data_IF_926761318194
#
_entry.id   IF_926761318194
#
_cell.length_a   1.000
_cell.length_b   1.000
_cell.length_c   1.000
_cell.angle_alpha   90.00
_cell.angle_beta   90.00
_cell.angle_gamma   90.00
#
_symmetry.space_group_name_H-M   'P 1'
#
loop_
_entity.id
_entity.type
_entity.pdbx_description
1 polymer ?
#
# COMPACT_ATOMS: atom_id res chain seq x y z
N UNK A 1 -3.02 0.96 1.13
CA UNK A 1 -3.17 1.32 0.66
C UNK A 1 -4.66 2.84 -0.21
N UNK A 2 -5.59 2.07 0.09
CA UNK A 2 -6.92 3.08 -0.12
C UNK A 2 -7.05 4.58 0.67
N UNK A 3 -6.58 5.15 1.97
CA UNK A 3 -6.35 6.52 2.67
C UNK A 3 -5.26 7.17 1.80
N UNK A 4 -4.13 6.41 1.32
CA UNK A 4 -3.01 7.19 0.69
C UNK A 4 -3.39 7.60 -0.82
N UNK A 5 -4.41 6.85 -1.36
CA UNK A 5 -4.61 7.06 -2.70
C UNK A 5 -5.61 8.30 -2.09
N UNK A 6 -6.69 8.05 -1.31
CA UNK A 6 -7.80 9.23 -1.07
C UNK A 6 -7.29 10.79 -1.06
N UNK A 7 -5.63 10.49 -0.69
CA UNK A 7 -5.07 12.24 -0.51
C UNK A 7 -4.86 12.78 -1.74
N UNK A 8 -4.34 11.67 -3.01
CA UNK A 8 -4.27 12.54 -4.09
C UNK A 8 -5.86 12.76 -4.97
N UNK A 9 -6.93 12.42 -4.49
CA UNK A 9 -8.09 12.88 -4.84
C UNK A 9 -8.56 13.96 -4.12
N UNK A 10 -7.67 14.90 -3.24
CA UNK A 10 -7.87 15.53 -2.31
C UNK A 10 -8.29 15.46 -1.03
N UNK A 11 -9.47 14.10 -0.40
CA UNK A 11 -9.70 14.03 0.83
C UNK A 11 -9.07 13.92 2.05
N UNK A 12 -9.47 13.60 2.85
CA UNK A 12 -8.49 13.25 4.25
C UNK A 12 -9.70 12.74 4.65
N UNK A 13 -9.04 12.14 6.13
CA UNK A 13 -10.17 11.37 6.89
C UNK A 13 -11.00 12.30 7.90
N UNK A 14 -10.60 13.20 8.77
CA UNK A 14 -10.97 14.47 9.91
C UNK A 14 -10.80 15.84 8.93
N UNK A 15 -11.86 16.89 9.32
CA UNK A 15 -11.70 17.96 9.34
C UNK A 15 -11.30 18.77 10.65
N UNK A 16 -10.47 20.00 10.86
CA UNK A 16 -9.83 20.78 11.87
C UNK A 16 -10.45 20.45 13.27
N UNK A 17 -11.87 19.89 13.09
CA UNK A 17 -12.89 20.01 14.30
C UNK A 17 -13.43 18.19 14.41
N UNK A 18 -12.23 17.74 13.92
CA UNK A 18 -12.18 15.89 14.14
C UNK A 18 -13.28 15.33 13.41
N UNK A 19 -14.77 15.87 13.17
CA UNK A 19 -15.64 15.74 11.77
C UNK A 19 -14.87 14.63 11.06
N UNK A 20 -15.45 13.08 10.80
CA UNK A 20 -15.40 12.21 10.14
C UNK A 20 -15.47 13.21 8.49
N UNK A 21 -15.45 12.89 7.16
CA UNK A 21 -15.43 12.94 5.93
C UNK A 21 -16.13 12.18 5.02
N UNK A 22 -16.36 11.09 4.99
CA UNK A 22 -16.76 10.14 4.59
C UNK A 22 -17.36 10.34 3.60
N UNK A 23 -18.78 11.42 3.50
CA UNK A 23 -19.74 11.76 2.38
C UNK A 23 -18.84 12.90 2.04
N UNK A 24 -17.75 13.67 2.02
CA UNK A 24 -17.29 14.21 1.23
C UNK A 24 -17.43 13.69 0.01
N UNK A 25 -17.00 14.66 -1.69
CA UNK A 25 -17.01 14.21 -2.85
C UNK A 25 -16.24 13.31 -3.45
N UNK A 26 -15.01 13.83 -2.83
CA UNK A 26 -13.88 13.25 -2.39
C UNK A 26 -13.52 12.01 -2.21
N UNK A 27 -13.61 11.58 -0.83
CA UNK A 27 -14.17 10.02 -0.64
C UNK A 27 -15.07 9.76 -1.55
N UNK A 28 -16.15 9.89 -1.94
CA UNK A 28 -16.80 8.99 -3.16
C UNK A 28 -16.32 9.10 -4.53
N UNK A 29 -15.68 9.99 -4.64
CA UNK A 29 -14.76 9.74 -5.71
C UNK A 29 -13.70 8.82 -5.82
N UNK A 30 -12.71 8.84 -4.89
CA UNK A 30 -12.19 7.75 -4.79
C UNK A 30 -12.36 6.23 -4.72
N UNK A 31 -13.48 6.30 -3.47
CA UNK A 31 -13.83 4.88 -3.76
C UNK A 31 -14.54 4.10 -4.87
N UNK A 32 -15.00 5.14 -5.79
CA UNK A 32 -15.67 4.90 -7.12
C UNK A 32 -14.58 4.68 -7.84
N UNK A 33 -13.79 5.46 -8.07
CA UNK A 33 -12.42 5.13 -8.53
C UNK A 33 -11.85 3.55 -8.57
N UNK A 34 -11.86 3.27 -6.87
CA UNK A 34 -11.26 2.21 -6.82
C UNK A 34 -11.93 1.00 -7.46
N UNK A 35 -13.29 0.85 -6.85
CA UNK A 35 -13.81 -0.39 -6.84
C UNK A 35 -14.66 -0.15 -8.52
N UNK A 36 -14.69 0.53 -9.77
CA UNK A 36 -14.99 0.36 -10.76
C UNK A 36 -13.58 0.25 -11.46
N UNK A 37 -11.98 0.45 -10.68
CA UNK A 37 -10.91 -0.72 -11.36
C UNK A 37 -10.95 -1.45 -11.22
N UNK A 38 -11.34 -2.11 -10.03
CA UNK A 38 -11.53 -3.60 -9.42
C UNK A 38 -12.08 -4.18 -9.83
N UNK A 39 -13.51 -3.72 -10.11
CA UNK A 39 -14.45 -4.63 -10.77
C UNK A 39 -13.99 -5.11 -12.64
N UNK A 40 -13.38 -4.10 -13.27
CA UNK A 40 -12.88 -4.15 -14.61
C UNK A 40 -11.59 -5.01 -14.79
N UNK A 41 -10.60 -4.14 -13.95
CA UNK A 41 -9.28 -5.15 -13.76
C UNK A 41 -8.76 -6.01 -12.73
N UNK A 42 -9.32 -5.95 -11.59
CA UNK A 42 -9.26 -6.57 -10.74
C UNK A 42 -8.77 -8.03 -10.86
N UNK A 43 -7.95 -8.70 -9.60
CA UNK A 43 -8.13 -10.62 -9.52
C UNK A 43 -9.41 -10.85 -8.70
N UNK A 44 -10.17 -11.67 -9.65
CA UNK A 44 -10.81 -12.58 -8.54
C UNK A 44 -11.17 -12.26 -6.61
N UNK A 45 -11.91 -12.15 -6.21
CA UNK A 45 -11.69 -12.00 -4.54
C UNK A 45 -10.60 -11.45 -4.20
N UNK A 46 -10.89 -10.21 -4.87
CA UNK A 46 -9.60 -8.94 -4.33
C UNK A 46 -9.81 -8.56 -3.29
N UNK A 47 -11.30 -8.46 -2.39
CA UNK A 47 -11.35 -8.09 -1.00
C UNK A 47 -10.96 -8.68 -0.29
N UNK A 48 -10.24 -10.46 -0.33
CA UNK A 48 -9.51 -11.07 0.87
C UNK A 48 -8.09 -10.58 0.58
N UNK A 49 -7.58 -9.72 -0.58
CA UNK A 49 -6.05 -9.50 -0.64
C UNK A 49 -5.37 -8.68 -0.01
N UNK A 50 -4.39 -9.12 0.72
CA UNK A 50 -3.54 -7.94 1.59
C UNK A 50 -2.04 -8.22 0.52
N UNK A 51 -0.92 -7.04 1.27
CA UNK A 51 0.17 -7.17 0.57
C UNK A 51 0.97 -8.48 0.24
N UNK A 52 1.26 -9.56 1.17
CA UNK A 52 1.62 -10.93 0.85
C UNK A 52 0.72 -11.44 -0.92
N UNK A 53 -0.85 -11.37 -0.46
CA UNK A 53 -1.37 -12.07 -1.48
C UNK A 53 -1.21 -11.71 -3.07
N UNK A 54 -1.16 -10.12 -2.75
CA UNK A 54 -1.03 -9.09 -4.12
C UNK A 54 0.75 -9.39 -4.39
N UNK A 55 1.44 -9.34 -3.97
CA UNK A 55 2.83 -9.63 -4.09
C UNK A 55 2.69 -10.95 -4.65
N UNK A 56 2.42 -12.21 -4.18
CA UNK A 56 2.71 -13.19 -5.11
C UNK A 56 1.40 -13.37 -6.51
N UNK A 57 0.93 -12.68 -6.25
CA UNK A 57 0.13 -12.29 -7.69
C UNK A 57 0.67 -11.81 -9.16
N UNK A 58 1.62 -10.90 -8.17
CA UNK A 58 2.36 -9.95 -9.36
C UNK A 58 3.70 -10.79 -9.21
N UNK A 59 4.38 -11.35 -8.79
CA UNK A 59 5.56 -12.72 -9.12
C UNK A 59 5.25 -13.51 -9.69
N UNK A 60 3.75 -14.35 -9.61
CA UNK A 60 3.57 -15.19 -10.69
C UNK A 60 3.03 -14.69 -12.36
N UNK A 61 3.23 -12.81 -12.77
CA UNK A 61 2.90 -12.43 -13.62
C UNK A 61 1.55 -12.26 -13.82
N UNK A 62 0.59 -12.44 -12.60
CA UNK A 62 -1.01 -12.32 -12.58
C UNK A 62 -1.45 -11.01 -12.49
N UNK A 63 -0.31 -9.84 -12.57
CA UNK A 63 -0.45 -8.76 -11.85
C UNK A 63 -0.19 -7.80 -12.98
N UNK A 64 -0.21 -6.21 -13.68
CA UNK A 64 0.24 -5.90 -15.11
C UNK A 64 0.65 -4.88 -14.11
N UNK A 65 0.21 -4.12 -13.16
CA UNK A 65 0.12 -3.37 -12.42
C UNK A 65 -0.06 -3.49 -10.89
N UNK A 66 0.54 -3.34 -9.66
CA UNK A 66 0.72 -3.38 -8.17
C UNK A 66 1.66 -1.63 -7.66
N UNK A 67 0.41 -1.43 -7.16
CA UNK A 67 0.81 -0.29 -6.73
C UNK A 67 0.81 -0.14 -5.10
N UNK A 68 2.29 -0.48 -4.51
CA UNK A 68 1.62 -1.09 -2.77
C UNK A 68 3.57 -0.30 -2.49
N UNK A 69 4.06 -1.03 -1.16
CA UNK A 69 5.28 -0.90 -0.44
C UNK A 69 6.29 -0.65 -1.53
N UNK A 70 7.13 0.14 -1.40
CA UNK A 70 8.43 -0.03 -2.02
C UNK A 70 9.51 -1.19 -1.99
N UNK A 71 9.15 -1.94 -0.36
CA UNK A 71 10.00 -3.03 0.46
C UNK A 71 9.42 -4.31 -0.87
N UNK A 72 8.49 -4.30 -1.68
CA UNK A 72 7.98 -5.40 -2.50
C UNK A 72 8.96 -5.33 -3.70
N UNK A 73 9.66 -4.46 -3.84
CA UNK A 73 10.64 -4.09 -5.09
C UNK A 73 11.55 -5.44 -5.29
N UNK A 74 12.52 -5.62 -4.30
CA UNK A 74 13.02 -6.83 -4.31
C UNK A 74 13.30 -7.78 -4.39
N UNK A 75 11.57 -8.40 -4.14
CA UNK A 75 11.35 -9.51 -3.87
C UNK A 75 10.35 -9.42 -5.44
N UNK A 76 9.83 -8.73 -6.27
CA UNK A 76 9.35 -9.12 -7.40
C UNK A 76 10.31 -9.24 -8.53
N UNK A 77 11.87 -8.50 -7.74
CA UNK A 77 13.24 -8.35 -9.03
C UNK A 77 13.92 -9.75 -8.54
N UNK A 78 13.65 -10.31 -7.76
CA UNK A 78 14.34 -11.67 -7.46
C UNK A 78 14.00 -13.22 -8.56
N UNK A 79 14.85 -13.41 -9.10
CA UNK A 79 14.51 -14.62 -10.19
C UNK A 79 14.48 -15.78 -9.83
N UNK A 80 14.74 -16.03 -8.60
CA UNK A 80 14.02 -17.48 -7.66
C UNK A 80 13.16 -17.27 -7.27
N UNK A 81 12.10 -15.91 -7.36
CA UNK A 81 11.03 -16.18 -6.25
C UNK A 81 10.31 -15.76 -6.92
N UNK A 82 10.07 -14.89 -8.51
CA UNK A 82 9.60 -14.28 -9.07
C UNK A 82 9.50 -14.46 -10.67
N UNK A 83 8.48 -15.15 -11.46
CA UNK A 83 8.76 -15.13 -12.86
C UNK A 83 8.83 -14.43 -14.09
N UNK A 84 8.40 -13.06 -13.11
CA UNK A 84 8.66 -12.01 -13.81
C UNK A 84 9.70 -10.94 -13.65
N UNK A 85 10.72 -11.39 -13.06
CA UNK A 85 11.73 -10.91 -12.02
C UNK A 85 13.12 -9.59 -13.63
N UNK A 86 12.96 -10.25 -14.58
CA UNK A 86 13.70 -9.06 -15.68
C UNK A 86 12.44 -7.95 -16.80
N UNK A 87 10.85 -7.93 -15.82
CA UNK A 87 10.31 -7.55 -16.44
C UNK A 87 9.79 -6.30 -16.07
N UNK A 88 10.40 -6.14 -15.17
CA UNK A 88 9.71 -5.18 -13.85
C UNK A 88 9.68 -3.46 -14.20
N UNK A 89 8.98 -2.83 -14.23
CA UNK A 89 9.33 -1.55 -14.45
C UNK A 89 8.88 -0.46 -12.70
N UNK A 90 9.50 0.17 -12.84
CA UNK A 90 8.95 1.11 -11.78
C UNK A 90 8.77 2.75 -11.93
N UNK A 91 7.51 3.81 -11.38
CA UNK A 91 6.97 4.58 -11.39
C UNK A 91 6.76 5.33 -10.23
N UNK A 92 6.87 6.23 -9.96
CA UNK A 92 5.57 7.23 -8.90
C UNK A 92 4.48 6.68 -8.61
N UNK A 93 4.33 6.56 -7.38
CA UNK A 93 2.70 6.56 -7.03
C UNK A 93 1.77 7.86 -7.77
N UNK A 94 1.38 7.15 -9.06
CA UNK A 94 -0.46 8.25 -9.44
C UNK A 94 -0.51 9.73 -8.53
N UNK A 95 -1.22 10.43 -9.47
CA UNK A 95 -1.42 11.36 -8.85
C UNK A 95 -3.15 12.28 -10.14
N UNK A 96 -3.70 12.89 -9.52
CA UNK A 96 -4.88 13.64 -9.82
C UNK A 96 -4.55 15.35 -10.52
N UNK A 97 -3.23 15.43 -10.39
CA UNK A 97 -2.76 17.49 -10.25
C UNK A 97 -3.23 18.23 -9.48
N UNK A 98 -3.72 17.55 -8.00
CA UNK A 98 -3.71 18.21 -6.98
C UNK A 98 -2.81 18.64 -6.24
N UNK A 99 -1.90 18.21 -6.48
CA UNK A 99 -0.44 18.54 -5.79
C UNK A 99 -0.03 17.67 -4.40
N UNK A 100 -1.21 16.41 -4.43
CA UNK A 100 -1.12 15.54 -3.59
C UNK A 100 -0.46 14.11 -4.34
N UNK A 101 0.26 12.96 -4.25
CA UNK A 101 0.52 11.88 -4.88
C UNK A 101 0.20 10.68 -4.02
N UNK A 102 -0.31 10.58 -2.40
CA UNK A 102 -0.24 9.82 -1.97
C UNK A 102 0.91 8.88 -1.58
N UNK A 103 1.90 9.07 -1.80
CA UNK A 103 3.21 7.97 -1.61
C UNK A 103 3.33 8.12 0.00
N UNK A 104 3.11 6.78 0.27
CA UNK A 104 2.81 6.56 1.99
C UNK A 104 4.73 6.81 2.55
N UNK A 105 4.82 6.94 3.92
CA UNK A 105 5.81 6.52 4.76
C UNK A 105 5.89 5.40 5.83
N UNK A 106 6.29 4.14 5.74
CA UNK A 106 6.27 3.05 6.76
C UNK A 106 7.53 2.44 6.78
N UNK A 107 7.48 2.22 8.22
CA UNK A 107 8.81 1.59 8.97
C UNK A 107 8.29 0.61 9.62
N UNK A 108 8.77 -0.72 9.38
CA UNK A 108 8.87 -1.98 10.67
C UNK A 108 9.52 -1.58 11.60
N UNK A 109 8.97 -1.61 12.92
CA UNK A 109 10.39 -1.31 13.88
C UNK A 109 10.19 -2.46 15.25
N UNK A 110 11.57 -2.77 16.04
CA UNK A 110 11.46 -3.74 16.93
C UNK A 110 11.28 -2.87 18.17
N UNK A 111 10.71 -3.06 19.08
CA UNK A 111 10.05 -2.39 20.17
C UNK A 111 10.19 -2.86 21.98
N UNK A 112 11.14 -2.95 22.91
CA UNK A 112 11.05 -3.53 23.81
C UNK A 112 10.28 -3.43 25.23
N UNK A 113 9.03 -3.65 25.38
CA UNK A 113 8.64 -3.61 26.04
C UNK A 113 9.29 -2.75 27.84
N UNK A 114 8.31 -2.23 28.45
CA UNK A 114 8.93 -1.00 29.49
C UNK A 114 8.43 -3.01 30.55
N UNK A 115 9.54 -2.81 31.49
CA UNK A 115 9.24 -4.31 32.48
C UNK A 115 9.89 -5.21 32.29
N UNK A 116 10.08 -5.63 30.95
CA UNK A 116 10.71 -7.31 30.90
C UNK A 116 12.19 -7.06 31.42
N UNK A 117 11.94 -8.68 31.78
CA UNK A 117 13.44 -8.95 32.88
C UNK A 117 14.35 -8.77 31.80
N UNK A 118 14.48 -8.87 30.77
CA UNK A 118 14.95 -9.67 29.70
C UNK A 118 15.60 -8.15 28.80
N UNK A 119 15.81 -7.03 29.21
CA UNK A 119 16.43 -5.60 28.57
C UNK A 119 17.57 -5.14 28.01
N UNK A 120 18.76 -5.99 28.39
CA UNK A 120 19.67 -6.42 28.00
C UNK A 120 20.09 -6.99 27.22
N UNK A 121 19.25 -8.20 26.74
CA UNK A 121 19.15 -8.52 26.33
C UNK A 121 18.88 -8.52 24.48
N UNK A 122 17.52 -8.00 25.11
CA UNK A 122 16.52 -7.27 23.95
C UNK A 122 17.70 -6.07 23.15
N UNK A 123 18.31 -5.07 24.44
CA UNK A 123 18.75 -4.19 22.91
C UNK A 123 19.92 -4.61 22.41
N UNK A 124 20.74 -5.79 22.95
CA UNK A 124 21.61 -6.72 21.92
C UNK A 124 21.51 -6.97 20.76
N UNK A 125 20.34 -7.41 20.53
CA UNK A 125 19.57 -7.86 19.57
C UNK A 125 19.17 -7.06 18.59
N UNK A 126 18.66 -5.75 18.83
CA UNK A 126 18.31 -4.46 18.19
C UNK A 126 19.47 -3.79 17.72
#
# INVERSE_FOLDING_TARGET
FLTATSNAFGARWFDENWNPQFDSPQWKETLEFYVNLMNDAGPPGAANNGFNENLALFQQGKCGMWIDATVAASFVTNPDDSTVADSVGFALAPDTGLGKRGNWLWAWALAIPAGTQKEAEAKQFI
#
